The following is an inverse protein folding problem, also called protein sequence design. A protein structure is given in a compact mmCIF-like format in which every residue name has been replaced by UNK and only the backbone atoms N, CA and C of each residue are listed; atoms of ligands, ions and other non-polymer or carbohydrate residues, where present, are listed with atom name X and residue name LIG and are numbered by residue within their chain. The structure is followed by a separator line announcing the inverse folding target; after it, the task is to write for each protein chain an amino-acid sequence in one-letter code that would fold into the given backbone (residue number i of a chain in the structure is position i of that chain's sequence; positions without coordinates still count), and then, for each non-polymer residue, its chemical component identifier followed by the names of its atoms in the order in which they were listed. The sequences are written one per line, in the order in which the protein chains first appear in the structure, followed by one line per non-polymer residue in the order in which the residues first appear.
data_IF_190036603086
#
_entry.id   IF_190036603086
#
_cell.length_a   1.000
_cell.length_b   1.000
_cell.length_c   1.000
_cell.angle_alpha   90.00
_cell.angle_beta   90.00
_cell.angle_gamma   90.00
#
_symmetry.space_group_name_H-M   'P 1'
#
loop_
_entity.id
_entity.type
_entity.pdbx_description
1 polymer ?
#
# COMPACT_ATOMS: atom_id res chain seq x y z
N UNK A 1 -67.49 -23.18 95.03
CA UNK A 1 -66.49 -23.34 93.74
C UNK A 1 -65.97 -21.65 93.38
N UNK A 2 -64.85 -22.55 93.73
CA UNK A 2 -63.67 -21.26 94.15
C UNK A 2 -62.66 -21.10 92.57
N UNK A 3 -63.25 -19.95 92.19
CA UNK A 3 -62.67 -19.39 90.13
C UNK A 3 -61.52 -18.80 90.57
N UNK A 4 -60.27 -19.82 90.42
CA UNK A 4 -59.18 -19.33 90.46
C UNK A 4 -58.75 -18.48 89.28
N UNK A 5 -58.61 -17.16 88.99
CA UNK A 5 -58.55 -16.28 88.08
C UNK A 5 -56.98 -15.71 87.85
N UNK A 6 -55.94 -16.33 86.87
CA UNK A 6 -54.41 -16.14 86.79
C UNK A 6 -54.68 -15.20 86.22
N UNK A 7 -53.19 -14.31 87.13
CA UNK A 7 -52.94 -12.74 86.27
C UNK A 7 -52.77 -12.67 85.39
N UNK A 8 -52.49 -11.39 84.06
CA UNK A 8 -52.07 -11.40 83.22
C UNK A 8 -50.52 -11.73 83.01
N UNK A 9 -49.98 -11.89 81.72
CA UNK A 9 -48.46 -12.19 81.89
C UNK A 9 -48.43 -10.96 80.95
N UNK A 10 -47.22 -9.93 82.11
CA UNK A 10 -46.57 -9.01 81.88
C UNK A 10 -45.65 -9.20 80.68
N UNK A 11 -46.51 -8.74 79.32
CA UNK A 11 -45.27 -9.05 78.39
C UNK A 11 -43.55 -8.10 78.73
N UNK A 12 -42.95 -8.54 78.46
CA UNK A 12 -41.51 -8.12 78.45
C UNK A 12 -41.55 -6.92 77.65
N UNK A 13 -41.51 -5.34 77.73
CA UNK A 13 -41.31 -4.71 76.52
C UNK A 13 -39.70 -4.89 76.22
N UNK A 14 -39.26 -6.01 75.19
CA UNK A 14 -38.40 -5.75 74.49
C UNK A 14 -37.95 -3.97 74.33
N UNK A 15 -36.16 -4.21 74.40
CA UNK A 15 -35.84 -2.67 74.83
C UNK A 15 -35.85 -1.80 72.76
N UNK A 16 -36.21 -0.91 72.80
CA UNK A 16 -36.46 -0.40 71.27
C UNK A 16 -34.67 -0.94 71.14
N UNK A 17 -34.52 -1.24 69.75
CA UNK A 17 -33.70 -1.76 68.79
C UNK A 17 -33.02 -0.44 68.41
N UNK A 18 -31.64 0.11 68.68
CA UNK A 18 -30.86 0.92 68.57
C UNK A 18 -31.18 1.57 67.15
N UNK A 19 -30.74 0.92 66.12
CA UNK A 19 -31.06 1.16 64.99
C UNK A 19 -32.74 2.20 64.22
N UNK A 20 -33.81 1.50 65.42
CA UNK A 20 -34.62 1.95 65.54
C UNK A 20 -35.14 2.94 66.00
N UNK A 21 -34.56 3.24 66.99
CA UNK A 21 -34.55 4.56 67.91
C UNK A 21 -33.92 5.40 67.08
N UNK A 22 -32.79 5.19 66.04
CA UNK A 22 -31.87 6.30 65.47
C UNK A 22 -32.98 6.79 64.64
N UNK A 23 -33.37 5.69 63.64
CA UNK A 23 -34.71 5.73 62.66
C UNK A 23 -35.25 6.77 62.98
N UNK A 24 -36.58 6.38 64.04
CA UNK A 24 -37.16 7.40 64.25
C UNK A 24 -36.94 9.03 64.88
N UNK A 25 -35.86 9.21 65.32
CA UNK A 25 -35.13 10.32 65.73
C UNK A 25 -34.40 10.86 64.54
N UNK A 26 -34.22 10.47 63.46
CA UNK A 26 -33.39 10.94 62.68
C UNK A 26 -34.20 10.71 61.34
N UNK A 27 -35.60 10.04 61.44
CA UNK A 27 -35.90 9.99 59.65
C UNK A 27 -36.24 11.00 58.62
N UNK A 28 -36.20 12.07 59.00
CA UNK A 28 -36.75 13.03 58.15
C UNK A 28 -35.18 13.65 57.33
N UNK A 29 -33.83 13.45 58.45
CA UNK A 29 -32.64 14.17 58.18
C UNK A 29 -31.81 13.15 57.12
N UNK A 30 -31.83 11.34 57.71
CA UNK A 30 -31.70 10.54 56.58
C UNK A 30 -33.03 10.35 55.45
N UNK A 31 -33.83 10.53 55.74
CA UNK A 31 -34.62 10.52 53.98
C UNK A 31 -34.26 11.60 52.84
N UNK A 32 -34.23 12.52 53.72
CA UNK A 32 -33.55 13.86 53.63
C UNK A 32 -32.41 13.86 52.45
N UNK A 33 -31.34 13.47 53.39
CA UNK A 33 -30.28 12.78 52.89
C UNK A 33 -30.08 12.00 51.70
N UNK A 34 -30.94 10.67 51.70
CA UNK A 34 -31.17 9.96 50.64
C UNK A 34 -31.72 10.32 49.22
N UNK A 35 -32.98 11.38 49.66
CA UNK A 35 -33.29 11.75 48.29
C UNK A 35 -32.34 12.94 47.59
N UNK A 36 -31.51 13.80 48.81
CA UNK A 36 -30.58 14.47 47.61
C UNK A 36 -29.22 13.44 47.48
N UNK A 37 -28.91 12.33 47.92
CA UNK A 37 -27.95 11.52 47.08
C UNK A 37 -28.08 11.19 45.95
N UNK A 38 -29.71 10.64 46.14
CA UNK A 38 -30.13 9.84 44.58
C UNK A 38 -30.34 11.03 43.84
N UNK A 39 -30.84 12.33 43.91
CA UNK A 39 -30.77 13.27 42.76
C UNK A 39 -29.84 13.42 42.33
N UNK A 40 -28.48 13.72 42.72
CA UNK A 40 -27.11 13.48 42.94
C UNK A 40 -26.98 12.93 41.47
N UNK A 41 -26.87 11.62 41.94
CA UNK A 41 -26.52 10.08 41.54
C UNK A 41 -27.37 10.42 39.66
N UNK A 42 -28.28 10.88 39.98
CA UNK A 42 -29.48 10.95 38.98
C UNK A 42 -28.93 12.25 38.00
N UNK A 43 -28.47 13.41 38.54
CA UNK A 43 -27.67 14.14 38.07
C UNK A 43 -26.69 14.26 37.35
N UNK A 44 -25.74 13.67 37.83
CA UNK A 44 -24.44 13.05 37.44
C UNK A 44 -24.87 11.84 36.27
N UNK A 45 -25.65 11.31 36.51
CA UNK A 45 -25.67 10.02 35.51
C UNK A 45 -26.60 10.71 33.92
N UNK A 46 -27.19 11.78 34.37
CA UNK A 46 -28.17 12.67 33.08
C UNK A 46 -26.94 13.47 31.96
N UNK A 47 -25.74 14.06 33.35
CA UNK A 47 -24.93 15.06 32.15
C UNK A 47 -23.85 13.66 31.57
N UNK A 48 -23.52 12.83 32.03
CA UNK A 48 -22.85 11.64 31.86
C UNK A 48 -23.55 11.46 30.26
N UNK A 49 -24.93 11.02 30.24
CA UNK A 49 -25.73 10.35 29.72
C UNK A 49 -26.05 11.81 28.03
N UNK A 50 -26.00 12.94 28.37
CA UNK A 50 -25.32 13.90 26.99
C UNK A 50 -24.62 14.15 26.68
N UNK A 51 -23.67 14.01 27.91
CA UNK A 51 -22.43 14.05 27.38
C UNK A 51 -21.89 12.99 26.45
N UNK A 52 -22.06 11.79 26.68
CA UNK A 52 -22.38 10.55 25.71
C UNK A 52 -23.47 10.75 24.51
N UNK A 53 -24.14 11.30 24.52
CA UNK A 53 -24.75 11.67 23.52
C UNK A 53 -24.80 12.74 22.45
N UNK A 54 -24.02 13.84 23.20
CA UNK A 54 -23.00 14.30 22.09
C UNK A 54 -22.44 14.17 21.60
N UNK A 55 -21.95 13.33 22.41
CA UNK A 55 -20.24 12.77 21.07
C UNK A 55 -20.89 11.95 20.66
N UNK A 56 -21.57 11.01 20.29
CA UNK A 56 -21.98 10.14 19.69
C UNK A 56 -22.56 11.01 17.91
N UNK A 57 -23.62 11.69 18.52
CA UNK A 57 -23.66 12.79 17.57
C UNK A 57 -22.68 13.59 16.52
N UNK A 58 -21.67 13.93 17.39
CA UNK A 58 -20.56 14.85 17.02
C UNK A 58 -19.76 13.51 15.96
N UNK A 59 -19.22 12.51 16.47
CA UNK A 59 -18.88 11.45 15.54
C UNK A 59 -19.81 10.96 14.56
N UNK A 60 -21.50 10.67 14.47
CA UNK A 60 -21.94 10.24 13.74
C UNK A 60 -22.06 11.35 12.67
N UNK A 61 -21.76 12.92 12.50
CA UNK A 61 -21.54 13.71 11.84
C UNK A 61 -20.35 13.66 11.16
N UNK A 62 -18.93 13.76 12.14
CA UNK A 62 -17.73 13.33 11.23
C UNK A 62 -17.64 12.22 10.57
N UNK A 63 -18.23 11.13 10.98
CA UNK A 63 -18.14 10.06 10.28
C UNK A 63 -18.70 10.04 8.78
N UNK A 64 -20.17 10.79 9.11
CA UNK A 64 -21.24 10.73 7.60
C UNK A 64 -20.62 11.82 6.68
N UNK A 65 -19.83 12.69 7.29
CA UNK A 65 -19.01 13.49 6.55
C UNK A 65 -17.49 13.49 5.51
N UNK A 66 -16.45 12.48 6.21
CA UNK A 66 -15.88 11.74 5.96
C UNK A 66 -16.05 10.01 4.95
N UNK A 67 -17.73 9.92 5.13
CA UNK A 67 -18.00 9.09 4.72
C UNK A 67 -17.34 7.16 5.09
N UNK A 68 -16.96 7.48 6.51
CA UNK A 68 -16.45 6.50 6.89
C UNK A 68 -17.43 5.62 7.60
N UNK A 69 -18.43 5.48 7.33
CA UNK A 69 -20.02 5.05 8.51
C UNK A 69 -20.28 4.34 7.79
N UNK A 70 -20.46 4.85 6.04
CA UNK A 70 -21.06 4.23 5.04
C UNK A 70 -20.12 2.93 4.15
N UNK A 71 -18.47 3.41 4.60
CA UNK A 71 -17.72 2.12 4.16
C UNK A 71 -17.28 1.37 5.05
N UNK A 72 -17.22 1.55 6.49
CA UNK A 72 -17.50 0.57 7.34
C UNK A 72 -18.59 -0.50 7.95
N UNK A 73 -19.80 0.08 6.96
CA UNK A 73 -20.98 -1.17 7.30
C UNK A 73 -21.01 -1.41 5.60
N UNK A 74 -20.80 -1.16 4.58
CA UNK A 74 -20.66 -2.02 3.62
C UNK A 74 -19.20 -2.93 3.98
N UNK A 75 -18.12 -2.88 4.62
CA UNK A 75 -17.08 -3.37 4.86
C UNK A 75 -17.72 -4.44 5.76
N UNK A 76 -18.48 -4.28 6.65
CA UNK A 76 -18.72 -5.49 7.80
C UNK A 76 -19.96 -6.49 7.05
N UNK A 77 -20.73 -5.84 6.15
CA UNK A 77 -21.08 -7.00 5.02
C UNK A 77 -20.59 -7.80 4.02
N UNK A 78 -19.70 -7.52 3.85
CA UNK A 78 -18.62 -7.83 3.14
C UNK A 78 -18.21 -8.94 3.81
N UNK A 79 -17.42 -8.65 4.78
CA UNK A 79 -17.25 -9.90 5.56
C UNK A 79 -17.74 -10.79 6.51
N UNK A 80 -19.06 -10.07 6.56
CA UNK A 80 -19.91 -11.44 6.71
C UNK A 80 -20.68 -12.35 5.77
N UNK A 81 -20.26 -11.96 4.58
CA UNK A 81 -20.92 -13.18 3.86
C UNK A 81 -19.40 -12.94 3.45
N UNK A 82 -17.88 -12.96 3.17
CA UNK A 82 -17.16 -13.64 2.90
C UNK A 82 -16.84 -14.94 4.64
N UNK A 83 -17.72 -14.66 5.08
CA UNK A 83 -16.97 -15.58 7.03
C UNK A 83 -18.19 -16.59 6.53
N UNK A 84 -18.73 -16.46 5.61
CA UNK A 84 -19.90 -17.66 5.46
C UNK A 84 -19.37 -18.37 4.28
N UNK A 85 -18.74 -17.93 3.47
CA UNK A 85 -18.01 -18.67 2.34
C UNK A 85 -16.77 -19.48 2.82
N UNK A 86 -15.77 -18.65 3.79
CA UNK A 86 -15.07 -19.27 4.62
C UNK A 86 -15.75 -20.42 5.43
N UNK A 87 -16.58 -20.55 6.17
CA UNK A 87 -17.11 -21.72 6.59
C UNK A 87 -17.97 -22.78 5.97
N UNK A 88 -17.75 -22.39 4.90
CA UNK A 88 -18.51 -23.50 3.88
C UNK A 88 -17.07 -24.30 3.39
N UNK A 89 -16.34 -23.64 2.93
CA UNK A 89 -14.77 -23.83 2.93
C UNK A 89 -14.34 -24.77 3.63
N UNK A 90 -13.94 -24.33 4.63
CA UNK A 90 -13.61 -25.41 6.23
C UNK A 90 -14.37 -26.48 6.06
N UNK A 91 -15.94 -26.47 6.05
CA UNK A 91 -16.78 -27.66 6.14
C UNK A 91 -16.36 -28.70 5.43
N UNK A 92 -16.20 -27.89 3.74
CA UNK A 92 -15.98 -29.24 2.83
C UNK A 92 -14.19 -29.49 2.56
N UNK A 93 -13.09 -29.13 3.41
CA UNK A 93 -12.01 -29.10 3.79
C UNK A 93 -12.53 -30.43 4.44
N UNK A 94 -12.87 -30.33 5.67
CA UNK A 94 -12.96 -30.76 6.78
C UNK A 94 -13.49 -32.84 6.50
N UNK A 95 -14.17 -32.40 5.38
CA UNK A 95 -15.17 -33.71 5.02
C UNK A 95 -13.90 -34.26 4.11
N UNK A 96 -13.80 -33.90 3.31
CA UNK A 96 -12.71 -34.17 1.91
C UNK A 96 -11.38 -33.50 2.39
N UNK A 97 -10.20 -34.68 2.95
CA UNK A 97 -8.80 -33.83 3.07
C UNK A 97 -7.99 -34.16 1.35
N UNK A 98 -8.13 -34.78 0.62
CA UNK A 98 -8.07 -34.32 -0.39
C UNK A 98 -8.66 -33.12 -1.34
N UNK A 99 -8.59 -32.60 -1.21
CA UNK A 99 -9.33 -31.10 -1.48
C UNK A 99 -8.61 -29.96 -0.62
N UNK A 100 -7.99 -30.21 0.27
CA UNK A 100 -6.74 -28.96 0.89
C UNK A 100 -6.47 -27.64 -0.20
N UNK A 101 -5.68 -28.02 -0.44
CA UNK A 101 -5.07 -27.67 -2.17
C UNK A 101 -6.26 -27.03 -2.33
N UNK A 102 -7.19 -27.12 -3.49
CA UNK A 102 -8.26 -26.37 -3.59
C UNK A 102 -9.40 -25.80 -2.72
N UNK A 103 -9.16 -25.96 -1.90
CA UNK A 103 -9.97 -25.20 -0.34
C UNK A 103 -9.35 -23.94 -0.36
N UNK A 104 -7.61 -23.74 -0.14
CA UNK A 104 -6.48 -23.34 0.18
C UNK A 104 -6.95 -21.48 -0.93
N UNK A 105 -7.02 -22.46 -2.40
CA UNK A 105 -7.24 -21.74 -3.33
C UNK A 105 -8.59 -20.63 -3.24
N UNK A 106 -9.73 -21.57 -3.26
CA UNK A 106 -10.77 -20.76 -2.70
C UNK A 106 -10.91 -19.91 -2.02
N UNK A 107 -9.91 -20.03 -0.62
CA UNK A 107 -9.90 -19.09 0.49
C UNK A 107 -9.07 -17.22 -0.03
N UNK A 108 -8.30 -18.11 -0.37
CA UNK A 108 -7.45 -16.67 -1.25
C UNK A 108 -8.12 -15.83 -1.82
N UNK A 109 -9.07 -16.01 -2.83
CA UNK A 109 -9.70 -15.77 -3.55
C UNK A 109 -11.09 -15.27 -3.23
N UNK A 110 -11.92 -15.35 -1.88
CA UNK A 110 -12.66 -15.04 -0.86
C UNK A 110 -12.19 -13.46 -0.32
N UNK A 111 -10.79 -14.17 0.56
CA UNK A 111 -10.34 -13.11 0.94
C UNK A 111 -9.14 -11.95 0.21
N UNK A 112 -9.32 -12.66 -0.85
CA UNK A 112 -8.58 -10.85 -2.10
C UNK A 112 -9.79 -10.08 -2.37
N UNK A 113 -10.74 -10.05 -2.53
CA UNK A 113 -11.98 -9.50 -2.50
C UNK A 113 -12.61 -8.27 -1.39
N UNK A 114 -12.09 -9.24 0.10
CA UNK A 114 -12.06 -8.63 0.94
C UNK A 114 -11.03 -7.51 1.21
N UNK A 115 -10.06 -7.94 1.02
CA UNK A 115 -8.58 -7.08 0.93
C UNK A 115 -8.68 -5.75 0.08
N UNK A 116 -8.77 -6.06 -1.24
CA UNK A 116 -9.32 -4.86 -1.96
C UNK A 116 -10.30 -3.81 -1.56
N UNK A 117 -11.45 -4.33 -0.72
CA UNK A 117 -12.41 -3.60 -0.28
C UNK A 117 -12.15 -2.56 0.80
N UNK A 118 -11.24 -3.50 1.60
CA UNK A 118 -10.32 -2.71 2.90
C UNK A 118 -9.83 -1.79 2.60
N UNK A 119 -8.64 -2.20 1.58
CA UNK A 119 -7.98 -1.35 0.56
C UNK A 119 -8.98 0.20 -0.01
N UNK A 120 -9.75 -0.33 -0.83
CA UNK A 120 -10.96 0.88 -0.95
C UNK A 120 -11.18 1.70 0.25
N UNK A 121 -11.72 1.27 1.33
CA UNK A 121 -11.95 1.73 2.49
C UNK A 121 -10.64 2.70 3.15
N UNK A 122 -9.70 2.16 2.35
CA UNK A 122 -8.42 2.55 3.34
C UNK A 122 -7.92 4.26 2.44
N UNK A 123 -8.11 3.76 1.17
CA UNK A 123 -7.84 5.12 0.20
C UNK A 123 -8.92 5.80 -0.51
N UNK A 124 -10.05 5.03 -1.05
CA UNK A 124 -10.83 5.75 -1.52
C UNK A 124 -11.79 6.78 -1.01
N UNK A 125 -12.63 6.63 0.18
CA UNK A 125 -13.61 7.40 0.75
C UNK A 125 -12.29 8.36 1.92
N UNK A 126 -11.52 7.94 2.29
CA UNK A 126 -10.05 8.99 2.89
C UNK A 126 -9.73 10.37 1.79
N UNK A 127 -9.50 9.58 0.77
CA UNK A 127 -8.62 10.49 -0.18
C UNK A 127 -9.49 11.79 -0.83
N UNK A 128 -10.71 11.54 -1.29
CA UNK A 128 -11.70 12.27 -1.83
C UNK A 128 -11.91 13.69 -0.63
N UNK A 129 -12.24 13.49 0.70
CA UNK A 129 -12.64 14.31 1.74
C UNK A 129 -11.30 14.24 2.62
N UNK A 130 -10.11 13.59 2.62
CA UNK A 130 -8.59 13.80 3.39
C UNK A 130 -7.57 14.86 2.60
N UNK A 131 -7.95 14.79 1.50
CA UNK A 131 -6.99 15.89 0.53
C UNK A 131 -7.08 17.18 0.68
N UNK A 132 -8.42 17.39 1.50
CA UNK A 132 -9.14 18.31 1.73
C UNK A 132 -8.78 18.85 2.99
N UNK A 133 -8.27 18.24 4.09
CA UNK A 133 -8.01 18.46 5.54
C UNK A 133 -6.33 18.39 5.63
N UNK A 134 -5.89 19.69 5.96
CA UNK A 134 -4.28 19.77 5.92
C UNK A 134 -3.67 18.52 7.25
N UNK A 135 -2.66 18.07 6.32
CA UNK A 135 -1.95 17.32 8.33
C UNK A 135 -2.21 17.94 9.63
N UNK A 136 -1.48 19.40 9.36
CA UNK A 136 -1.63 19.85 10.71
C UNK A 136 -3.14 20.31 11.64
N UNK A 137 -4.14 20.05 10.48
CA UNK A 137 -5.75 20.17 11.45
C UNK A 137 -5.60 18.95 12.07
N UNK A 138 -5.28 17.55 11.22
CA UNK A 138 -5.29 16.16 12.05
C UNK A 138 -4.73 16.10 13.31
N UNK A 139 -3.57 16.82 13.14
CA UNK A 139 -2.32 17.04 14.29
C UNK A 139 -3.47 17.63 15.87
N UNK A 140 -3.75 18.57 15.24
CA UNK A 140 -4.31 19.47 16.51
C UNK A 140 -5.87 18.59 16.70
N UNK A 141 -6.48 18.00 15.93
CA UNK A 141 -7.13 17.15 16.21
C UNK A 141 -7.10 16.21 17.11
N UNK A 142 -6.41 15.84 17.02
CA UNK A 142 -5.30 14.57 17.81
C UNK A 142 -4.85 15.26 19.30
N UNK A 143 -4.62 16.63 19.00
CA UNK A 143 -3.88 16.88 20.79
C UNK A 143 -4.90 17.15 21.41
N UNK A 144 -5.93 17.82 20.92
CA UNK A 144 -7.77 18.46 21.47
C UNK A 144 -7.86 16.85 22.05
N UNK A 145 -7.85 15.63 21.52
CA UNK A 145 -8.28 14.35 21.90
C UNK A 145 -9.60 14.71 22.41
N UNK A 146 -10.30 14.71 21.30
CA UNK A 146 -11.58 14.89 21.15
C UNK A 146 -12.33 14.01 20.31
N UNK A 147 -13.95 13.32 20.38
CA UNK A 147 -14.26 12.60 19.80
C UNK A 147 -14.01 11.94 18.12
N UNK A 148 -13.28 12.70 17.04
CA UNK A 148 -12.05 12.83 16.02
C UNK A 148 -10.65 12.45 16.12
N UNK A 149 -10.70 12.80 17.51
CA UNK A 149 -9.37 12.22 17.61
C UNK A 149 -8.83 10.75 16.95
N UNK A 150 -9.82 9.56 17.52
CA UNK A 150 -9.67 8.22 16.67
C UNK A 150 -9.27 8.18 14.83
N UNK A 151 -10.37 8.97 14.77
CA UNK A 151 -10.02 8.88 12.88
C UNK A 151 -9.28 9.67 12.62
N UNK A 152 -8.80 11.04 13.33
CA UNK A 152 -7.56 11.84 12.60
C UNK A 152 -5.98 11.14 12.94
N UNK A 153 -6.02 10.30 13.85
CA UNK A 153 -4.77 9.21 14.15
C UNK A 153 -4.99 8.07 12.94
N UNK A 154 -6.23 7.63 12.53
CA UNK A 154 -6.20 6.73 11.46
C UNK A 154 -6.20 7.50 10.07
N UNK A 155 -6.45 8.26 10.03
CA UNK A 155 -5.89 8.59 8.84
C UNK A 155 -4.24 9.15 8.30
N UNK A 156 -3.55 9.88 9.65
CA UNK A 156 -2.59 9.93 9.62
C UNK A 156 -1.66 8.76 9.51
N UNK A 157 -1.89 7.82 10.09
CA UNK A 157 -1.28 6.62 9.93
C UNK A 157 -1.27 6.03 8.57
N UNK A 158 -2.66 6.03 7.91
CA UNK A 158 -2.65 5.95 6.21
C UNK A 158 -2.07 6.68 5.89
N UNK A 159 -1.82 7.94 5.71
CA UNK A 159 -0.88 8.86 4.93
C UNK A 159 0.44 8.00 4.95
N UNK A 160 0.78 8.18 6.35
CA UNK A 160 2.35 8.12 6.59
C UNK A 160 2.92 6.53 6.23
N UNK A 161 1.57 5.68 6.17
CA UNK A 161 1.75 4.15 5.34
C UNK A 161 2.34 4.01 3.68
N UNK A 162 0.93 5.50 3.11
CA UNK A 162 1.25 5.64 1.97
C UNK A 162 2.28 6.72 1.46
N UNK A 163 3.05 7.07 1.93
CA UNK A 163 4.24 7.81 2.50
C UNK A 163 5.66 7.02 2.56
N UNK A 164 5.15 5.80 2.83
CA UNK A 164 6.13 4.63 3.33
C UNK A 164 7.37 4.93 4.83
N UNK A 165 6.21 6.18 5.56
CA UNK A 165 7.13 6.19 6.86
C UNK A 165 6.30 5.01 7.82
N UNK A 166 6.96 3.89 7.52
CA UNK A 166 6.37 2.72 8.44
C UNK A 166 6.19 3.01 10.17
N UNK A 167 7.04 3.76 10.35
CA UNK A 167 7.78 3.97 12.08
C UNK A 167 6.53 5.11 12.29
N UNK A 168 6.43 6.31 11.75
CA UNK A 168 5.56 6.76 11.99
C UNK A 168 3.80 6.75 11.98
N UNK A 169 3.69 6.11 10.73
CA UNK A 169 2.01 4.99 10.62
C UNK A 169 2.41 4.11 11.94
N UNK A 170 3.17 3.15 12.27
CA UNK A 170 3.18 2.49 13.26
C UNK A 170 2.47 3.52 14.88
N UNK A 171 3.19 4.68 14.83
CA UNK A 171 3.48 4.94 16.13
C UNK A 171 1.66 5.54 16.08
N UNK A 172 1.60 5.84 15.12
CA UNK A 172 -0.08 6.52 15.02
C UNK A 172 -1.04 5.32 15.64
N UNK A 173 -1.27 3.87 15.11
CA UNK A 173 -1.96 3.03 15.17
C UNK A 173 -1.67 2.71 16.71
N UNK A 174 -0.24 2.62 17.28
CA UNK A 174 -0.22 1.63 18.61
C UNK A 174 -1.46 2.67 19.97
N UNK A 175 -0.88 4.38 19.29
CA UNK A 175 -1.64 5.36 19.77
C UNK A 175 -2.97 4.80 20.15
N UNK A 176 -3.36 4.71 19.04
CA UNK A 176 -4.84 4.60 18.70
C UNK A 176 -5.27 3.75 19.52
N UNK A 177 -4.58 2.75 19.49
CA UNK A 177 -4.84 0.79 20.26
C UNK A 177 -4.91 1.67 21.78
N UNK A 178 -3.52 2.70 22.04
CA UNK A 178 -3.45 2.84 23.83
C UNK A 178 -4.60 3.61 24.09
N UNK A 179 -4.75 4.53 23.44
CA UNK A 179 -5.88 5.62 24.12
C UNK A 179 -7.30 5.41 23.86
N UNK A 180 -7.94 4.52 22.74
CA UNK A 180 -8.59 4.27 22.36
C UNK A 180 -9.68 3.13 22.20
N UNK A 181 -9.35 2.45 23.21
CA UNK A 181 -9.56 0.61 23.10
C UNK A 181 -10.60 0.24 23.19
N UNK A 182 -11.92 0.86 23.30
CA UNK A 182 -12.79 0.65 22.91
C UNK A 182 -13.32 1.40 21.61
N UNK A 183 -12.74 1.80 20.50
CA UNK A 183 -12.84 2.28 19.34
C UNK A 183 -12.98 1.19 18.56
N UNK A 184 -14.30 1.57 17.65
CA UNK A 184 -14.48 0.21 16.46
C UNK A 184 -13.39 -0.29 15.59
N UNK A 185 -12.39 0.88 15.74
CA UNK A 185 -11.01 0.63 14.88
C UNK A 185 -9.91 -0.33 15.67
N UNK A 186 -10.25 -0.46 17.23
CA UNK A 186 -9.17 -1.25 17.65
C UNK A 186 -10.00 -2.64 18.52
N UNK A 187 -11.39 -2.65 18.68
CA UNK A 187 -12.42 -3.60 19.16
C UNK A 187 -12.15 -4.77 18.00
N UNK A 188 -11.55 -5.95 18.11
CA UNK A 188 -11.76 -7.08 17.61
C UNK A 188 -12.86 -7.52 17.09
N UNK A 189 -13.67 -7.60 15.50
CA UNK A 189 -14.94 -6.96 14.63
C UNK A 189 -14.38 -8.41 14.17
N UNK A 190 -14.03 -9.57 14.38
CA UNK A 190 -13.61 -11.18 14.12
C UNK A 190 -12.81 -10.47 12.34
N UNK A 191 -12.31 -9.60 11.79
CA UNK A 191 -11.62 -9.02 10.98
C UNK A 191 -10.59 -10.41 10.75
N UNK A 192 -10.35 -10.70 9.58
CA UNK A 192 -8.94 -11.74 9.24
C UNK A 192 -7.35 -11.10 9.67
N UNK A 193 -6.40 -11.07 10.17
CA UNK A 193 -5.15 -10.81 10.21
C UNK A 193 -4.33 -11.63 9.38
N UNK A 194 -4.10 -10.54 8.49
CA UNK A 194 -3.21 -11.53 7.37
C UNK A 194 -2.94 -12.35 6.47
N UNK A 195 -3.26 -12.92 5.27
CA UNK A 195 -3.37 -13.91 4.77
C UNK A 195 -1.83 -14.06 3.74
N UNK A 196 -1.06 -12.65 3.70
CA UNK A 196 0.11 -13.26 3.41
C UNK A 196 1.27 -14.23 4.21
N UNK A 197 1.05 -14.20 5.43
CA UNK A 197 2.09 -15.01 6.24
C UNK A 197 1.82 -16.14 5.83
N UNK A 198 0.64 -16.47 5.51
CA UNK A 198 0.00 -18.12 5.22
C UNK A 198 0.80 -18.88 3.78
N UNK A 199 0.75 -17.86 2.84
CA UNK A 199 1.10 -18.06 1.43
C UNK A 199 2.68 -18.27 1.68
N UNK A 200 3.14 -17.57 2.61
CA UNK A 200 4.94 -17.63 2.90
C UNK A 200 5.08 -18.97 3.25
N UNK A 201 4.45 -19.98 4.53
CA UNK A 201 4.55 -20.78 5.03
C UNK A 201 4.65 -22.21 4.24
N UNK A 202 3.32 -21.59 3.51
CA UNK A 202 2.66 -22.70 2.39
C UNK A 202 3.83 -22.64 1.49
N UNK A 203 5.47 -21.84 0.67
CA UNK A 203 5.95 -21.99 -0.41
C UNK A 203 7.52 -22.38 0.65
N UNK A 204 7.94 -21.94 1.87
CA UNK A 204 8.73 -22.92 2.67
C UNK A 204 8.29 -24.37 2.79
N UNK A 205 7.26 -24.91 2.85
CA UNK A 205 6.52 -26.09 2.96
C UNK A 205 6.64 -26.73 1.67
N UNK A 206 6.92 -25.85 0.28
CA UNK A 206 7.04 -26.27 -0.56
C UNK A 206 8.59 -26.49 -1.05
N UNK A 207 9.65 -25.70 -0.58
CA UNK A 207 10.95 -26.01 -0.88
C UNK A 207 11.52 -26.82 -0.30
N UNK A 208 10.31 -27.66 0.80
CA UNK A 208 11.60 -28.81 1.90
C UNK A 208 11.33 -30.41 1.41
N UNK A 209 11.66 -30.54 0.29
CA UNK A 209 11.79 -31.44 -0.62
C UNK A 209 11.35 -33.42 0.40
N UNK A 210 12.06 -32.99 1.87
CA UNK A 210 11.60 -34.20 2.59
C UNK A 210 10.16 -34.33 3.39
N UNK A 211 9.49 -33.40 2.91
CA UNK A 211 8.02 -33.26 3.26
C UNK A 211 6.99 -33.16 1.70
N UNK A 212 6.93 -33.90 0.72
CA UNK A 212 6.95 -33.76 -0.34
C UNK A 212 5.44 -34.91 -0.07
N UNK A 213 5.25 -35.57 0.36
CA UNK A 213 4.34 -36.33 0.59
C UNK A 213 3.25 -35.53 2.07
N UNK A 214 3.47 -34.96 2.97
CA UNK A 214 2.43 -33.83 3.40
C UNK A 214 1.62 -33.29 2.40
N UNK A 215 0.05 -33.62 2.87
CA UNK A 215 -0.69 -32.82 2.17
C UNK A 215 -0.52 -31.60 2.79
N UNK A 216 -0.73 -30.25 2.64
CA UNK A 216 -1.14 -29.16 2.96
C UNK A 216 -1.99 -28.96 3.87
N UNK A 217 -2.16 -28.85 4.97
CA UNK A 217 -2.97 -28.25 5.97
C UNK A 217 -3.34 -27.34 5.73
N UNK A 218 -4.97 -27.17 5.86
CA UNK A 218 -6.16 -25.99 5.94
C UNK A 218 -6.09 -25.11 7.24
N UNK A 219 -5.57 -24.20 7.24
CA UNK A 219 -5.08 -22.93 8.43
C UNK A 219 -6.04 -22.07 8.29
N UNK A 220 -7.31 -22.06 9.62
CA UNK A 220 -7.98 -21.07 9.56
C UNK A 220 -7.79 -19.58 9.96
N UNK A 221 -7.94 -18.74 9.26
CA UNK A 221 -8.09 -17.22 9.00
C UNK A 221 -8.09 -16.66 11.18
N UNK A 222 -7.04 -16.12 11.10
CA UNK A 222 -6.73 -15.71 12.55
C UNK A 222 -7.93 -14.05 12.73
N UNK A 223 -8.78 -14.13 13.57
CA UNK A 223 -9.63 -12.41 13.67
C UNK A 223 -8.69 -11.62 14.45
N UNK A 224 -8.99 -10.75 13.82
CA UNK A 224 -8.42 -9.08 14.69
C UNK A 224 -9.25 -7.85 14.44
N UNK A 225 -8.54 -7.04 14.71
CA UNK A 225 -8.67 -5.49 14.58
C UNK A 225 -8.09 -5.21 12.48
N UNK A 226 -8.98 -3.89 13.02
CA UNK A 226 -8.57 -3.20 11.59
C UNK A 226 -7.72 -2.30 12.17
N UNK A 227 -6.88 -1.75 13.40
CA UNK A 227 -5.98 -1.11 13.58
C UNK A 227 -4.93 -2.47 14.08
N UNK A 228 -4.97 -3.59 14.49
CA UNK A 228 -4.28 -4.92 14.79
C UNK A 228 -3.71 -5.18 12.89
N UNK A 229 -4.65 -5.42 12.07
CA UNK A 229 -4.07 -5.52 10.86
C UNK A 229 -3.60 -4.99 10.39
N UNK A 230 -3.52 -3.55 10.41
CA UNK A 230 -2.86 -2.39 9.64
C UNK A 230 -1.33 -2.60 10.31
N UNK A 231 -1.12 -2.84 11.73
CA UNK A 231 0.29 -3.17 12.68
C UNK A 231 0.98 -4.36 11.65
N UNK A 232 0.14 -5.51 11.49
CA UNK A 232 0.61 -7.15 11.01
C UNK A 232 1.04 -6.38 9.18
N UNK A 233 0.32 -5.59 8.56
CA UNK A 233 0.29 -5.37 7.40
C UNK A 233 2.04 -4.11 6.97
N UNK A 234 1.97 -3.21 8.29
CA UNK A 234 3.06 -2.35 8.76
C UNK A 234 4.45 -3.42 8.21
N UNK A 235 4.36 -4.58 9.58
CA UNK A 235 5.65 -5.27 9.97
C UNK A 235 5.72 -6.25 8.54
N UNK A 236 4.51 -6.37 7.61
CA UNK A 236 5.08 -7.36 6.31
C UNK A 236 5.71 -6.35 5.63
N UNK A 237 4.95 -5.75 5.18
CA UNK A 237 5.99 -4.72 4.27
C UNK A 237 7.06 -4.58 4.52
N UNK A 238 7.53 -3.64 5.61
CA UNK A 238 8.85 -3.70 6.49
C UNK A 238 9.57 -4.81 5.93
N UNK A 239 9.04 -5.79 6.50
CA UNK A 239 10.05 -7.28 5.92
C UNK A 239 9.99 -7.51 4.66
N UNK A 240 9.07 -7.28 3.69
CA UNK A 240 9.14 -7.64 2.19
C UNK A 240 10.35 -6.60 1.36
N UNK A 241 10.48 -5.20 2.11
CA UNK A 241 11.26 -4.23 1.91
C UNK A 241 12.74 -4.61 1.90
N UNK A 242 12.80 -5.05 3.38
CA UNK A 242 14.25 -5.81 3.65
C UNK A 242 14.96 -7.23 2.50
N UNK A 243 13.85 -8.03 2.72
CA UNK A 243 14.01 -8.92 2.16
C UNK A 243 13.83 -8.94 0.39
N UNK A 244 13.76 -7.54 -0.26
CA UNK A 244 13.18 -7.64 -1.74
C UNK A 244 13.85 -6.61 -1.68
N UNK A 245 15.01 -5.42 -1.01
CA UNK A 245 15.51 -4.26 -1.14
C UNK A 245 15.53 -3.71 -3.09
N UNK A 246 15.93 -4.62 -3.82
CA UNK A 246 15.49 -4.24 -5.38
C UNK A 246 14.74 -4.07 -6.01
N UNK A 247 13.47 -3.94 -5.46
CA UNK A 247 12.17 -3.71 -5.75
C UNK A 247 11.89 -1.69 -5.29
N UNK A 248 12.68 -1.38 -4.35
CA UNK A 248 12.34 -0.36 -3.93
C UNK A 248 13.10 1.03 -3.75
N UNK A 249 14.43 0.09 -4.13
CA UNK A 249 15.92 0.74 -4.05
C UNK A 249 17.01 0.43 -5.34
N UNK A 250 16.71 1.92 -6.13
CA UNK A 250 17.84 1.54 -6.82
C UNK A 250 19.25 1.05 -6.81
N UNK A 251 19.45 -0.01 -7.35
CA UNK A 251 20.83 -0.40 -7.42
C UNK A 251 21.92 0.80 -8.05
N UNK A 252 23.07 0.97 -7.57
CA UNK A 252 24.30 1.65 -7.71
C UNK A 252 25.17 1.09 -8.80
N UNK A 253 25.01 1.37 -10.52
CA UNK A 253 25.83 0.84 -11.26
C UNK A 253 27.71 0.92 -10.89
N UNK A 254 27.94 -0.15 -11.42
CA UNK A 254 29.17 -0.88 -10.93
C UNK A 254 30.30 -0.33 -11.75
N UNK A 255 30.15 0.26 -12.91
CA UNK A 255 31.20 -0.07 -14.31
C UNK A 255 32.00 1.53 -13.93
N UNK A 256 33.71 1.43 -14.27
CA UNK A 256 34.26 2.48 -13.68
C UNK A 256 34.08 3.58 -14.93
N UNK A 257 34.00 2.69 -16.13
CA UNK A 257 33.84 3.79 -16.89
C UNK A 257 32.12 4.49 -17.28
N UNK A 258 32.14 5.73 -17.66
CA UNK A 258 30.64 6.52 -17.67
C UNK A 258 31.00 6.61 -19.72
N UNK A 259 29.66 6.43 -20.05
CA UNK A 259 29.17 6.92 -21.44
C UNK A 259 28.59 7.84 -21.19
N UNK A 260 28.76 9.59 -22.00
CA UNK A 260 28.46 10.39 -21.93
C UNK A 260 28.23 10.72 -23.89
N UNK A 261 26.46 11.27 -23.61
CA UNK A 261 25.58 11.37 -24.71
C UNK A 261 25.43 12.66 -24.54
N UNK A 262 25.98 13.60 -25.76
CA UNK A 262 25.72 14.90 -25.72
C UNK A 262 24.41 15.05 -27.05
N UNK A 263 22.96 15.43 -26.71
CA UNK A 263 21.89 15.34 -27.54
C UNK A 263 22.01 17.74 -27.85
N UNK A 264 22.02 17.39 -29.10
CA UNK A 264 21.41 18.76 -29.58
C UNK A 264 20.35 19.22 -29.66
N UNK A 265 20.19 20.10 -28.74
CA UNK A 265 18.88 21.21 -28.23
C UNK A 265 18.44 20.89 -27.13
N UNK A 266 19.40 19.27 -26.62
CA UNK A 266 18.66 18.85 -25.28
C UNK A 266 19.61 19.15 -23.99
N UNK A 267 20.61 18.31 -24.25
CA UNK A 267 21.53 18.33 -23.00
C UNK A 267 22.30 17.37 -23.12
N UNK A 268 23.43 17.23 -22.12
CA UNK A 268 23.93 16.09 -21.78
C UNK A 268 23.38 14.76 -20.57
N UNK A 269 23.72 13.66 -21.33
CA UNK A 269 23.28 12.79 -20.18
C UNK A 269 24.51 11.66 -20.28
N UNK A 270 24.94 11.42 -18.78
CA UNK A 270 26.03 10.28 -18.11
C UNK A 270 25.48 9.09 -17.68
N UNK A 271 25.98 8.28 -18.18
CA UNK A 271 25.29 6.61 -18.31
C UNK A 271 26.35 5.82 -17.75
N UNK A 272 26.32 5.22 -16.57
CA UNK A 272 27.57 3.91 -16.21
C UNK A 272 26.36 2.63 -16.09
N UNK A 273 27.57 1.75 -16.53
CA UNK A 273 26.51 -0.01 -16.65
C UNK A 273 26.72 -0.94 -15.70
N UNK A 274 25.85 -1.33 -15.79
CA UNK A 274 26.08 -2.95 -14.90
C UNK A 274 27.22 -3.78 -14.83
N UNK A 275 28.12 -3.62 -15.39
CA UNK A 275 28.91 -4.80 -15.79
C UNK A 275 29.14 -5.43 -15.18
N UNK A 276 28.77 -5.80 -13.65
CA UNK A 276 28.93 -7.17 -12.74
C UNK A 276 27.38 -7.91 -13.38
N UNK A 277 26.26 -7.26 -13.32
CA UNK A 277 24.86 -7.82 -13.72
C UNK A 277 24.64 -8.55 -15.01
N UNK A 278 25.31 -7.39 -15.94
CA UNK A 278 25.09 -7.53 -17.30
C UNK A 278 26.57 -7.43 -18.36
N UNK A 279 27.41 -8.39 -17.77
CA UNK A 279 28.67 -8.40 -18.46
C UNK A 279 29.00 -7.79 -20.13
N UNK A 280 28.62 -9.34 -20.89
CA UNK A 280 28.15 -9.27 -21.98
C UNK A 280 27.96 -7.82 -23.19
N UNK A 281 26.70 -7.48 -22.45
CA UNK A 281 25.79 -6.10 -22.66
C UNK A 281 26.85 -5.06 -22.37
N UNK A 282 27.40 -4.56 -21.32
CA UNK A 282 27.77 -3.83 -20.82
C UNK A 282 29.28 -3.77 -21.93
N UNK A 283 30.25 -4.85 -21.90
CA UNK A 283 31.53 -4.37 -23.08
C UNK A 283 31.24 -4.12 -24.47
N UNK A 284 29.69 -4.60 -25.18
CA UNK A 284 29.31 -4.42 -26.31
C UNK A 284 29.03 -2.74 -26.45
N UNK A 285 28.28 -2.36 -25.21
CA UNK A 285 27.99 -0.63 -25.23
C UNK A 285 29.22 0.22 -25.08
N UNK A 286 29.78 -0.39 -24.32
CA UNK A 286 30.98 0.55 -24.50
C UNK A 286 32.08 0.39 -25.77
N UNK A 287 32.11 -0.61 -26.24
CA UNK A 287 32.47 -0.57 -27.90
C UNK A 287 31.89 0.06 -28.49
N UNK A 288 30.30 0.37 -28.78
CA UNK A 288 29.63 0.94 -29.68
C UNK A 288 29.83 2.38 -29.15
N UNK A 289 30.14 2.51 -28.07
CA UNK A 289 30.27 3.85 -27.41
C UNK A 289 31.98 4.71 -28.08
N UNK A 290 32.63 4.13 -27.81
CA UNK A 290 33.80 4.34 -28.32
C UNK A 290 34.27 4.39 -29.79
N UNK A 291 32.99 3.72 -30.65
CA UNK A 291 32.72 3.85 -32.13
C UNK A 291 32.14 4.77 -32.40
N UNK A 292 32.20 5.46 -31.72
CA UNK A 292 30.47 6.70 -31.80
C UNK A 292 29.55 6.44 -32.39
N UNK A 293 28.90 4.90 -32.15
CA UNK A 293 27.42 4.06 -32.91
C UNK A 293 26.82 4.67 -33.34
N UNK A 294 26.38 5.65 -31.81
CA UNK A 294 24.95 6.36 -32.11
C UNK A 294 25.05 7.96 -32.65
N UNK A 295 26.24 8.29 -32.81
CA UNK A 295 26.48 10.12 -33.39
C UNK A 295 25.82 9.36 -34.74
N UNK A 296 24.79 11.23 -34.53
CA UNK A 296 23.81 11.59 -35.83
C UNK A 296 22.30 10.85 -35.83
N UNK A 297 22.41 9.65 -34.58
CA UNK A 297 21.08 8.82 -34.75
C UNK A 297 20.32 10.03 -34.35
N UNK A 298 18.56 9.73 -33.40
CA UNK A 298 18.01 10.79 -33.34
C UNK A 298 17.70 9.59 -32.20
N UNK A 299 16.56 10.10 -30.93
CA UNK A 299 15.74 9.88 -30.40
C UNK A 299 14.00 9.29 -31.18
N UNK A 300 13.92 8.03 -31.59
CA UNK A 300 13.08 7.62 -32.52
C UNK A 300 11.72 6.98 -32.00
N UNK A 301 12.01 7.77 -30.81
CA UNK A 301 10.56 6.98 -29.80
C UNK A 301 10.23 7.61 -28.40
N UNK A 302 9.28 8.21 -28.30
CA UNK A 302 8.99 8.57 -26.64
C UNK A 302 7.90 7.96 -26.39
N UNK A 303 7.82 7.50 -24.51
CA UNK A 303 6.44 6.58 -24.71
C UNK A 303 6.22 7.59 -23.32
N UNK A 304 4.80 7.72 -23.04
CA UNK A 304 4.27 8.06 -21.73
C UNK A 304 3.00 7.86 -21.48
N UNK A 305 2.24 8.59 -20.32
CA UNK A 305 0.76 8.16 -20.12
C UNK A 305 -0.08 8.90 -21.29
N UNK A 306 -1.14 8.26 -21.79
CA UNK A 306 -1.54 8.90 -22.85
C UNK A 306 -2.79 10.12 -21.74
N UNK A 307 -3.21 10.94 -22.79
CA UNK A 307 -3.93 12.15 -22.06
C UNK A 307 -4.98 12.06 -22.88
N UNK A 308 -6.35 12.69 -22.62
CA UNK A 308 -7.19 12.36 -20.93
C UNK A 308 -6.80 10.75 -20.42
N UNK A 309 -6.37 10.58 -19.21
CA UNK A 309 -6.15 9.03 -19.01
C UNK A 309 -7.41 8.77 -18.24
N UNK A 310 -8.47 7.95 -18.81
CA UNK A 310 -9.65 7.58 -18.38
C UNK A 310 -9.32 6.12 -17.67
N UNK A 311 -8.03 5.91 -18.50
CA UNK A 311 -7.93 4.72 -17.82
C UNK A 311 -6.47 4.36 -18.04
N UNK A 312 -5.69 4.51 -16.89
CA UNK A 312 -4.18 4.16 -16.19
C UNK A 312 -4.00 2.91 -17.22
N UNK A 313 -3.14 3.16 -17.87
CA UNK A 313 -2.17 2.21 -18.41
C UNK A 313 -0.73 2.67 -17.78
N UNK A 314 -0.80 1.31 -17.39
CA UNK A 314 0.93 1.24 -16.81
C UNK A 314 2.00 1.37 -18.13
N UNK A 315 2.04 2.32 -18.41
CA UNK A 315 2.99 2.70 -19.79
C UNK A 315 4.03 3.49 -19.56
N UNK A 316 5.41 2.91 -19.06
CA UNK A 316 6.27 3.59 -19.08
C UNK A 316 7.21 5.02 -19.36
N UNK A 317 6.73 6.05 -18.51
CA UNK A 317 7.59 7.73 -19.41
C UNK A 317 9.17 6.90 -19.76
N UNK A 318 9.21 6.95 -21.06
CA UNK A 318 10.58 6.53 -21.90
C UNK A 318 10.67 7.49 -22.69
N UNK A 319 12.04 7.24 -23.23
CA UNK A 319 12.65 7.71 -24.72
C UNK A 319 13.80 6.12 -25.02
N UNK A 320 13.17 5.84 -26.45
CA UNK A 320 14.13 5.15 -27.36
C UNK A 320 15.30 5.91 -28.58
N UNK A 321 15.80 5.05 -28.69
CA UNK A 321 17.24 5.23 -29.68
C UNK A 321 18.31 4.37 -30.19
N UNK A 322 18.47 4.48 -30.97
CA UNK A 322 19.58 3.55 -32.01
C UNK A 322 18.95 2.51 -33.08
N UNK A 323 18.42 3.46 -33.77
CA UNK A 323 17.53 2.59 -34.96
C UNK A 323 18.52 3.50 -35.71
N UNK A 324 18.92 2.59 -36.98
CA UNK A 324 20.62 3.11 -37.82
C UNK A 324 19.78 3.68 -38.83
N UNK A 325 18.33 3.73 -39.11
CA UNK A 325 17.71 4.77 -39.80
C UNK A 325 17.23 6.19 -39.85
N UNK A 326 17.39 6.14 -38.23
CA UNK A 326 17.58 8.08 -37.87
C UNK A 326 18.96 8.55 -37.80
N UNK A 327 19.93 7.69 -38.60
CA UNK A 327 21.14 8.66 -38.47
C UNK A 327 21.06 9.77 -40.00
N UNK A 328 21.52 10.81 -39.28
CA UNK A 328 21.45 12.18 -40.82
C UNK A 328 20.29 12.08 -41.38
N UNK A 329 19.36 11.35 -40.90
CA UNK A 329 18.11 11.25 -41.81
C UNK A 329 16.67 11.92 -40.60
N UNK A 330 16.55 13.66 -41.68
CA UNK A 330 15.35 14.09 -40.24
C UNK A 330 13.94 13.87 -41.45
N UNK A 331 13.83 13.39 -42.41
CA UNK A 331 11.96 12.75 -42.91
C UNK A 331 11.82 11.60 -41.86
N UNK A 332 10.90 11.87 -40.74
CA UNK A 332 10.64 10.91 -39.94
C UNK A 332 9.74 9.90 -40.45
N UNK A 333 9.46 9.76 -41.62
CA UNK A 333 9.09 8.51 -42.31
C UNK A 333 9.65 7.31 -42.57
N UNK A 334 10.46 8.03 -42.72
CA UNK A 334 11.67 6.76 -43.25
C UNK A 334 12.70 6.39 -41.67
N UNK A 335 12.06 6.64 -40.35
CA UNK A 335 12.48 6.47 -39.91
C UNK A 335 11.70 5.20 -39.08
N UNK A 336 12.64 3.85 -39.08
CA UNK A 336 11.62 2.06 -39.15
C UNK A 336 13.05 1.51 -38.30
N UNK A 337 12.66 0.56 -38.16
CA UNK A 337 13.01 -0.26 -37.12
C UNK A 337 13.94 -1.17 -38.29
N UNK A 338 15.51 -0.95 -38.53
CA UNK A 338 16.25 -1.47 -39.71
C UNK A 338 16.81 -2.74 -39.04
N UNK A 339 17.36 -3.72 -39.89
CA UNK A 339 17.87 -5.06 -39.37
C UNK A 339 19.02 -4.33 -38.47
N UNK A 340 19.24 -5.62 -37.16
CA UNK A 340 20.11 -5.16 -36.43
C UNK A 340 21.62 -5.87 -36.76
N UNK A 341 22.97 -6.07 -36.59
CA UNK A 341 23.73 -6.70 -37.13
C UNK A 341 23.97 -7.69 -36.15
N UNK A 342 24.56 -8.39 -36.32
CA UNK A 342 24.27 -10.04 -35.87
C UNK A 342 25.51 -9.74 -34.42
N UNK A 343 26.31 -9.46 -35.14
CA UNK A 343 27.16 -9.12 -33.30
C UNK A 343 26.91 -8.06 -32.45
N UNK A 344 26.02 -7.36 -32.80
CA UNK A 344 24.76 -6.29 -31.37
C UNK A 344 24.01 -6.99 -31.13
N UNK A 345 23.63 -8.44 -31.30
CA UNK A 345 22.28 -9.51 -31.07
C UNK A 345 22.99 -10.04 -30.03
N UNK A 346 22.90 -10.44 -28.21
CA UNK A 346 23.39 -10.55 -27.17
C UNK A 346 22.49 -11.60 -26.29
N UNK A 347 22.74 -12.95 -26.43
CA UNK A 347 21.71 -13.73 -25.92
C UNK A 347 21.79 -12.76 -24.39
N UNK A 348 20.17 -13.01 -23.80
CA UNK A 348 19.53 -12.48 -22.45
C UNK A 348 20.32 -12.73 -21.32
N UNK A 349 20.42 -11.63 -20.67
CA UNK A 349 21.61 -11.95 -19.22
C UNK A 349 20.79 -11.54 -18.75
N UNK A 350 20.10 -12.33 -17.64
CA UNK A 350 19.21 -11.95 -16.60
C UNK A 350 19.96 -11.60 -15.32
N UNK A 351 18.99 -10.64 -14.68
CA UNK A 351 19.55 -9.79 -13.25
C UNK A 351 18.61 -9.47 -12.54
N UNK A 352 18.88 -9.39 -11.01
CA UNK A 352 17.90 -9.04 -10.13
C UNK A 352 18.14 -7.67 -10.08
N UNK A 353 17.92 -6.62 -11.04
CA UNK A 353 17.75 -5.38 -10.87
C UNK A 353 16.31 -5.03 -11.62
N UNK A 354 15.88 -3.86 -10.96
CA UNK A 354 14.48 -3.53 -11.17
C UNK A 354 14.46 -2.06 -12.19
N UNK A 355 13.74 -1.95 -12.87
CA UNK A 355 13.27 -0.48 -13.41
C UNK A 355 13.16 0.76 -12.65
N UNK A 356 13.68 1.60 -11.97
CA UNK A 356 13.53 2.95 -11.58
C UNK A 356 13.84 4.02 -12.39
N UNK A 357 13.64 5.22 -12.13
CA UNK A 357 14.24 6.67 -12.61
C UNK A 357 15.45 6.23 -13.08
N UNK A 358 15.43 6.78 -14.44
CA UNK A 358 16.97 6.98 -15.14
C UNK A 358 17.65 4.91 -15.47
N UNK A 359 16.98 4.04 -15.40
CA UNK A 359 17.56 3.29 -15.67
C UNK A 359 17.35 3.21 -17.08
N UNK A 360 19.05 1.95 -17.44
CA UNK A 360 19.06 2.15 -19.31
C UNK A 360 18.57 0.68 -19.47
N UNK A 361 17.85 0.65 -20.32
CA UNK A 361 17.75 -1.09 -20.76
C UNK A 361 18.06 -1.13 -22.62
N UNK A 362 18.01 -2.52 -22.79
CA UNK A 362 18.14 -2.86 -23.89
C UNK A 362 16.72 -3.29 -24.51
N UNK A 363 16.60 -3.47 -26.00
CA UNK A 363 15.21 -3.75 -26.45
C UNK A 363 15.15 -5.06 -26.86
N UNK A 364 14.40 -6.03 -26.26
CA UNK A 364 14.52 -7.52 -26.69
C UNK A 364 14.20 -8.06 -28.23
N UNK A 365 15.27 -8.76 -28.97
CA UNK A 365 15.11 -9.34 -30.14
C UNK A 365 14.53 -10.25 -29.51
N UNK A 366 14.09 -11.38 -30.70
CA UNK A 366 13.12 -12.63 -30.41
C UNK A 366 14.21 -13.75 -29.81
N UNK A 367 13.30 -14.19 -29.24
CA UNK A 367 13.76 -15.93 -28.35
C UNK A 367 14.94 -15.51 -27.75
N UNK A 368 14.60 -14.87 -26.50
CA UNK A 368 15.90 -14.60 -25.49
C UNK A 368 16.88 -13.76 -25.79
N UNK A 369 17.09 -12.95 -27.19
CA UNK A 369 18.45 -11.98 -27.45
C UNK A 369 17.68 -11.09 -27.61
N UNK A 370 18.56 -10.31 -27.04
CA UNK A 370 18.41 -8.73 -27.01
C UNK A 370 19.42 -7.39 -28.05
N UNK A 371 18.92 -6.51 -28.70
CA UNK A 371 19.71 -5.85 -29.73
C UNK A 371 19.85 -4.55 -28.58
N UNK A 372 21.73 -4.76 -28.47
CA UNK A 372 22.15 -3.97 -27.49
C UNK A 372 22.84 -2.72 -28.32
N UNK A 373 22.47 -1.83 -29.59
CA UNK A 373 22.35 -0.90 -30.12
C UNK A 373 21.08 -0.04 -29.88
N UNK A 374 19.95 -0.84 -29.19
CA UNK A 374 18.61 -0.29 -29.20
C UNK A 374 18.08 -0.14 -27.21
N UNK A 375 18.84 1.03 -27.41
CA UNK A 375 18.50 1.82 -25.76
C UNK A 375 16.86 2.25 -25.31
N UNK A 376 17.32 2.23 -24.71
CA UNK A 376 15.68 2.60 -24.04
C UNK A 376 15.59 3.23 -22.45
N UNK A 377 15.56 4.14 -21.89
CA UNK A 377 16.06 5.14 -21.00
C UNK A 377 14.49 5.46 -20.31
N UNK A 378 14.09 5.04 -19.12
CA UNK A 378 12.56 5.10 -18.31
C UNK A 378 12.84 6.55 -17.14
N UNK A 379 12.09 7.41 -17.12
CA UNK A 379 12.35 8.58 -16.42
C UNK A 379 11.42 8.29 -15.15
N UNK A 380 10.56 7.20 -15.26
CA UNK A 380 9.69 6.83 -13.88
C UNK A 380 10.14 5.44 -13.54
N UNK A 381 8.92 4.77 -11.92
CA UNK A 381 9.38 3.81 -12.02
C UNK A 381 8.28 3.01 -12.63
N UNK A 382 9.27 2.16 -13.53
CA UNK A 382 8.33 1.01 -14.44
C UNK A 382 8.76 -0.39 -13.73
N UNK A 383 9.03 -0.40 -12.93
CA UNK A 383 9.53 -1.97 -12.35
C UNK A 383 8.21 -3.03 -12.64
N UNK A 384 7.01 -2.53 -11.92
CA UNK A 384 5.63 -3.19 -12.16
C UNK A 384 5.65 -3.85 -13.34
N UNK A 385 5.84 -3.43 -14.58
CA UNK A 385 5.23 -3.51 -16.45
C UNK A 385 6.68 -4.31 -17.17
N UNK A 386 7.95 -3.50 -16.78
CA UNK A 386 9.19 -3.70 -17.33
C UNK A 386 10.16 -5.04 -16.97
N UNK A 387 10.20 -5.49 -15.78
CA UNK A 387 10.58 -5.93 -14.81
C UNK A 387 10.33 -7.45 -15.59
N UNK A 388 12.05 -8.16 -15.90
CA UNK A 388 11.50 -9.41 -17.00
C UNK A 388 11.57 -9.41 -18.22
N UNK A 389 11.37 -8.17 -18.67
CA UNK A 389 10.97 -8.24 -20.18
C UNK A 389 12.08 -7.07 -20.76
N UNK A 390 12.68 -7.03 -20.28
CA UNK A 390 13.88 -6.07 -20.91
C UNK A 390 15.30 -6.59 -20.41
N UNK A 391 16.68 -6.88 -20.92
CA UNK A 391 17.75 -6.10 -20.26
C UNK A 391 17.76 -4.47 -19.42
N UNK A 392 18.52 -4.66 -18.15
CA UNK A 392 18.49 -3.61 -17.45
C UNK A 392 20.45 -3.84 -17.69
N UNK A 393 20.72 -2.65 -18.27
CA UNK A 393 22.61 -2.65 -18.75
C UNK A 393 22.81 -1.68 -18.17
N UNK A 394 22.67 -0.64 -17.56
CA UNK A 394 22.65 0.85 -16.75
C UNK A 394 21.77 1.99 -16.58
N UNK A 395 22.60 2.80 -15.83
CA UNK A 395 21.63 3.93 -15.19
C UNK A 395 22.17 5.42 -15.94
N UNK A 396 21.33 6.03 -15.92
CA UNK A 396 21.53 7.28 -15.88
C UNK A 396 22.27 8.12 -14.30
N UNK A 397 23.63 8.69 -14.43
CA UNK A 397 24.01 9.19 -13.04
C UNK A 397 24.05 10.80 -13.00
N UNK A 398 24.55 11.34 -14.39
CA UNK A 398 23.86 12.69 -14.37
C UNK A 398 22.95 13.09 -15.85
N UNK A 399 21.98 14.10 -15.28
CA UNK A 399 21.14 14.56 -16.94
C UNK A 399 20.00 13.66 -17.07
N UNK A 400 19.56 13.49 -16.01
CA UNK A 400 17.94 12.54 -16.02
C UNK A 400 16.76 13.39 -16.24
N UNK A 401 17.28 14.86 -15.64
CA UNK A 401 16.11 15.98 -16.03
C UNK A 401 16.41 16.18 -17.61
N UNK A 402 17.59 15.65 -18.23
CA UNK A 402 17.14 16.58 -20.09
C UNK A 402 16.13 14.79 -20.43
N UNK A 403 16.46 13.86 -19.92
CA UNK A 403 15.23 12.52 -20.61
C UNK A 403 13.80 13.07 -20.08
N UNK A 404 13.62 13.53 -18.81
CA UNK A 404 12.67 14.37 -18.26
C UNK A 404 11.93 14.91 -19.39
N UNK A 405 12.29 15.91 -19.77
CA UNK A 405 12.04 17.35 -20.54
C UNK A 405 11.96 16.60 -22.22
N UNK A 406 12.83 15.76 -22.39
CA UNK A 406 12.32 15.10 -23.78
C UNK A 406 11.37 14.42 -24.00
N UNK A 407 10.50 12.99 -22.30
CA UNK A 407 9.25 12.98 -22.93
C UNK A 407 8.10 13.68 -22.24
N UNK A 408 8.39 14.65 -21.84
CA UNK A 408 7.44 15.44 -21.44
C UNK A 408 7.02 16.68 -23.21
N UNK A 409 7.84 16.43 -23.95
CA UNK A 409 7.94 17.02 -25.49
C UNK A 409 7.06 16.67 -26.23
N UNK A 410 6.43 17.09 -27.02
CA UNK A 410 5.41 16.89 -28.03
C UNK A 410 5.49 15.68 -28.70
N UNK A 411 4.56 15.44 -29.34
CA UNK A 411 4.40 13.94 -29.86
C UNK A 411 4.33 14.78 -31.62
N UNK A 412 5.46 14.25 -32.31
CA UNK A 412 4.68 14.57 -33.89
C UNK A 412 3.79 14.66 -34.42
N UNK A 413 2.34 13.78 -34.24
CA UNK A 413 1.46 13.30 -35.05
C UNK A 413 0.16 13.32 -33.65
N UNK A 414 -0.79 13.62 -33.52
CA UNK A 414 -1.71 13.61 -32.82
C UNK A 414 -2.68 12.21 -32.74
N UNK A 415 -2.39 11.39 -33.22
CA UNK A 415 -2.38 10.40 -33.15
C UNK A 415 -1.56 9.31 -32.01
N UNK A 416 -0.61 9.65 -32.04
CA UNK A 416 0.28 9.01 -30.86
C UNK A 416 0.15 9.92 -29.61
N UNK A 417 -0.53 11.18 -29.37
CA UNK A 417 -0.47 11.64 -28.14
C UNK A 417 -2.18 10.79 -27.36
N UNK A 418 -3.15 10.22 -28.07
CA UNK A 418 -3.57 9.46 -27.97
C UNK A 418 -3.30 8.54 -27.34
N UNK A 419 -2.23 7.33 -28.12
CA UNK A 419 -1.68 5.85 -27.82
C UNK A 419 -1.09 6.28 -26.84
N UNK A 420 -0.05 7.48 -26.83
CA UNK A 420 0.96 7.45 -25.65
C UNK A 420 2.72 7.32 -26.31
N UNK A 421 2.38 7.00 -27.46
CA UNK A 421 3.59 6.69 -27.68
C UNK A 421 3.78 7.01 -29.19
N UNK A 422 5.08 7.60 -29.49
CA UNK A 422 5.03 8.04 -31.14
C UNK A 422 6.55 8.60 -31.37
N UNK A 423 6.54 9.04 -32.40
CA UNK A 423 8.33 10.20 -32.44
C UNK A 423 7.84 11.16 -31.81
N UNK A 424 9.16 11.94 -31.58
CA UNK A 424 9.00 13.22 -30.87
C UNK A 424 8.57 14.29 -32.06
N UNK A 425 7.65 15.72 -31.33
CA UNK A 425 7.88 16.52 -32.17
C UNK A 425 9.32 17.12 -32.04
N UNK A 426 10.22 17.40 -30.98
CA UNK A 426 11.58 17.87 -31.48
C UNK A 426 12.38 16.84 -32.29
N UNK A 427 13.62 16.78 -32.80
CA UNK A 427 14.81 16.23 -32.81
C UNK A 427 15.73 16.27 -31.98
N UNK A 428 15.54 15.42 -31.34
CA UNK A 428 16.91 15.52 -30.43
C UNK A 428 17.88 14.19 -31.21
N UNK A 429 19.21 14.94 -31.70
CA UNK A 429 19.99 14.44 -32.44
C UNK A 429 21.17 14.13 -31.19
N UNK A 430 21.84 12.73 -31.24
CA UNK A 430 23.12 11.98 -31.04
C UNK A 430 24.20 13.02 -31.26
N UNK A 431 24.73 14.39 -30.72
CA UNK A 431 26.01 14.63 -31.57
C UNK A 431 26.98 14.09 -31.14
N UNK A 432 27.46 13.78 -29.90
CA UNK A 432 28.61 13.18 -29.51
C UNK A 432 28.51 11.93 -28.90
N UNK A 433 29.06 11.10 -28.88
CA UNK A 433 29.13 10.16 -27.73
C UNK A 433 31.01 10.18 -27.39
N UNK A 434 30.64 9.43 -26.08
CA UNK A 434 32.39 9.73 -25.47
C UNK A 434 32.32 8.76 -24.69
N UNK A 435 33.47 8.35 -24.25
CA UNK A 435 33.46 6.96 -22.89
C UNK A 435 34.87 7.97 -21.86
N UNK A 436 34.73 7.90 -20.72
CA UNK A 436 35.68 8.59 -19.46
C UNK A 436 35.83 7.71 -18.59
#
# INVERSE_FOLDING_TARGET
MSQNVSPPIQGELEAPNPLELFWEQNKRVVTFGLIAAAAALAIHYLIQYQGRRAQAERWSAFATATGLDRAYANLTDTWTSVQSRLQQIDQMAAQNPNMAQSANFQRQMALSGFYQDLDAMQIADLDETVEATPAEELQAIVKAGDDRAPLARWVLANRAYFANAFDEARSHVQALQKDYPNHFLVVDSGFPVQWRDEVQKDKDAEENEDTADAKPEYVAPVAGSIAGQMLARIDAEQKFRQDNPRFFEATAPTSAETITIEFENAGTVKIKLFDQAAPNHAAKLLELAKSEWWKGMRVHEIRREPQPNDFKRDVPDEIAFGWASTKDEDDRTKWVPGDVAEDHVIDWETSNLSHFPGTVAVEIAKEGRSQVERLVINTDDAAATTDGNRVIVGRVVEGLDVVVDMVNGGFADATSVTIGRGKPEENYVIKSVTVQ
#
